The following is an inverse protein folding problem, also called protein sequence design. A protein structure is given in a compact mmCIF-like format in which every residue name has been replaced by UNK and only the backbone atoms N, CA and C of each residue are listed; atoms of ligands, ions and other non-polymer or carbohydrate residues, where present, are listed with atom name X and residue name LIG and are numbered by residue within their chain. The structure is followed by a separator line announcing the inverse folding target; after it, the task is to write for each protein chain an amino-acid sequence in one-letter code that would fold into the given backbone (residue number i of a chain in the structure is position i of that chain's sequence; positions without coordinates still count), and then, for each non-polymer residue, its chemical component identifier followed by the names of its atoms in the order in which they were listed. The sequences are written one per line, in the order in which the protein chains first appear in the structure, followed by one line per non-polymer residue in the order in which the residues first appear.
data_IF_177743385196
#
_entry.id   IF_177743385196
#
_cell.length_a   1.000
_cell.length_b   1.000
_cell.length_c   1.000
_cell.angle_alpha   90.00
_cell.angle_beta   90.00
_cell.angle_gamma   90.00
#
_symmetry.space_group_name_H-M   'P 1'
#
loop_
_entity.id
_entity.type
_entity.pdbx_description
1 polymer ?
#
# COMPACT_ATOMS: atom_id res chain seq x y z
N UNK A 1 12.85 -3.30 -31.34
CA UNK A 1 13.21 -1.59 -32.07
C UNK A 1 12.25 -0.81 -31.01
N UNK A 2 13.71 0.05 -30.54
CA UNK A 2 13.26 1.45 -30.23
C UNK A 2 11.85 2.31 -30.72
N UNK A 3 10.91 2.34 -29.73
CA UNK A 3 9.52 3.53 -30.28
C UNK A 3 9.67 4.13 -29.99
N UNK A 4 10.01 5.18 -31.56
CA UNK A 4 9.59 6.34 -31.83
C UNK A 4 9.49 7.13 -31.09
N UNK A 5 10.11 8.01 -30.76
CA UNK A 5 9.60 9.22 -29.93
C UNK A 5 9.16 10.35 -31.00
N UNK A 6 7.99 10.65 -30.62
CA UNK A 6 7.17 11.12 -31.88
C UNK A 6 6.49 11.65 -31.16
N UNK A 7 6.85 13.36 -30.76
CA UNK A 7 6.10 14.84 -30.37
C UNK A 7 5.76 14.41 -29.18
N UNK A 8 5.63 14.07 -28.10
CA UNK A 8 5.52 14.64 -26.84
C UNK A 8 5.83 15.90 -26.81
N UNK A 9 4.72 17.51 -27.11
CA UNK A 9 4.38 17.97 -26.89
C UNK A 9 4.78 18.44 -25.51
N UNK A 10 5.47 19.10 -25.05
CA UNK A 10 5.24 19.95 -23.65
C UNK A 10 3.90 19.96 -23.24
N UNK A 11 2.96 18.70 -22.62
CA UNK A 11 1.72 19.26 -22.08
C UNK A 11 1.59 20.11 -20.39
N UNK A 12 1.82 21.33 -20.90
CA UNK A 12 2.04 21.85 -19.19
C UNK A 12 0.49 21.25 -18.80
N UNK A 13 0.33 20.65 -17.92
CA UNK A 13 -0.61 20.16 -16.78
C UNK A 13 -0.70 21.29 -16.45
N UNK A 14 -2.03 22.05 -16.08
CA UNK A 14 -2.75 23.36 -15.50
C UNK A 14 -2.97 23.74 -13.91
N UNK A 15 -2.53 24.21 -13.41
CA UNK A 15 -2.08 24.35 -12.00
C UNK A 15 -2.75 25.76 -11.62
N UNK A 16 -3.22 26.14 -10.28
CA UNK A 16 -3.81 27.10 -9.58
C UNK A 16 -4.73 27.92 -10.54
N UNK A 17 -5.28 27.46 -11.03
CA UNK A 17 -6.87 27.92 -11.80
C UNK A 17 -8.02 27.79 -11.16
N UNK A 18 -8.96 29.01 -11.20
CA UNK A 18 -10.27 28.92 -10.89
C UNK A 18 -11.18 27.68 -11.38
N UNK A 19 -11.49 26.95 -10.52
CA UNK A 19 -12.32 25.47 -10.54
C UNK A 19 -13.62 26.38 -11.30
N UNK A 20 -13.57 25.78 -12.92
CA UNK A 20 -15.03 25.56 -13.51
C UNK A 20 -16.03 24.62 -12.90
N UNK A 21 -17.40 24.78 -12.42
CA UNK A 21 -18.08 24.07 -12.05
C UNK A 21 -18.93 23.24 -12.90
N UNK A 22 -18.78 23.48 -14.26
CA UNK A 22 -18.70 22.37 -15.36
C UNK A 22 -18.06 21.58 -15.62
N UNK A 23 -16.71 22.08 -15.41
CA UNK A 23 -15.56 20.93 -16.19
C UNK A 23 -15.65 20.28 -14.59
N UNK A 24 -15.44 20.82 -13.69
CA UNK A 24 -15.67 19.97 -11.99
C UNK A 24 -16.69 18.95 -12.30
N UNK A 25 -18.02 19.04 -12.44
CA UNK A 25 -18.86 18.37 -12.89
C UNK A 25 -18.83 16.81 -13.52
N UNK A 26 -18.97 17.24 -14.92
CA UNK A 26 -17.59 16.22 -15.88
C UNK A 26 -16.40 15.31 -15.42
N UNK A 27 -15.56 15.65 -14.78
CA UNK A 27 -14.73 15.14 -14.77
C UNK A 27 -15.24 14.05 -12.86
N UNK A 28 -16.04 14.64 -12.24
CA UNK A 28 -16.68 13.71 -11.17
C UNK A 28 -17.92 12.50 -11.93
N UNK A 29 -18.36 12.67 -13.26
CA UNK A 29 -19.22 11.68 -13.76
C UNK A 29 -18.09 10.94 -14.28
N UNK A 30 -17.04 11.12 -14.58
CA UNK A 30 -16.38 10.59 -15.41
C UNK A 30 -15.41 9.51 -14.20
N UNK A 31 -14.88 9.99 -13.32
CA UNK A 31 -14.91 9.17 -12.13
C UNK A 31 -15.57 8.18 -11.53
N UNK A 32 -16.36 8.67 -11.82
CA UNK A 32 -17.84 7.85 -10.83
C UNK A 32 -17.97 6.90 -11.49
N UNK A 33 -17.93 6.79 -12.90
CA UNK A 33 -18.27 5.64 -14.10
C UNK A 33 -17.21 5.03 -14.40
N UNK A 34 -16.30 5.39 -14.07
CA UNK A 34 -15.23 4.79 -13.90
C UNK A 34 -14.70 3.37 -12.78
N UNK A 35 -15.20 4.64 -11.20
CA UNK A 35 -15.90 3.24 -9.98
C UNK A 35 -16.34 2.11 -10.13
N UNK A 36 -17.65 2.28 -11.19
CA UNK A 36 -18.90 1.34 -11.50
C UNK A 36 -17.93 0.75 -12.29
N UNK A 37 -17.37 0.78 -13.23
CA UNK A 37 -16.59 -0.58 -14.37
C UNK A 37 -15.52 -0.49 -13.13
N UNK A 38 -14.64 0.03 -12.57
CA UNK A 38 -13.73 -1.35 -12.04
C UNK A 38 -14.54 -2.25 -10.65
N UNK A 39 -16.04 -1.65 -10.41
CA UNK A 39 -16.13 -2.34 -9.65
C UNK A 39 -17.44 -3.88 -9.61
N UNK A 40 -17.36 -3.58 -11.25
CA UNK A 40 -17.79 -4.84 -12.60
C UNK A 40 -16.96 -5.53 -12.43
N UNK A 41 -15.60 -5.27 -13.26
CA UNK A 41 -14.59 -5.58 -13.92
C UNK A 41 -13.79 -6.23 -12.69
N UNK A 42 -13.27 -5.46 -11.96
CA UNK A 42 -12.23 -5.76 -10.85
C UNK A 42 -12.67 -5.31 -9.09
N UNK A 43 -13.31 -6.19 -8.68
CA UNK A 43 -14.21 -5.88 -7.62
C UNK A 43 -13.61 -5.25 -6.24
N UNK A 44 -12.63 -6.06 -6.40
CA UNK A 44 -10.91 -5.59 -5.18
C UNK A 44 -10.80 -4.21 -5.62
N UNK A 45 -10.47 -3.70 -6.46
CA UNK A 45 -10.17 -2.39 -6.92
C UNK A 45 -11.20 -1.22 -7.11
N UNK A 46 -12.73 -1.51 -7.18
CA UNK A 46 -13.49 -0.91 -7.04
C UNK A 46 -14.25 -0.68 -5.76
N UNK A 47 -13.76 -1.69 -4.74
CA UNK A 47 -14.10 -1.20 -3.82
C UNK A 47 -13.71 -0.50 -2.88
N UNK A 48 -12.21 -0.56 -3.03
CA UNK A 48 -11.14 0.76 -2.62
C UNK A 48 -11.26 1.56 -3.14
N UNK A 49 -11.85 1.71 -4.49
CA UNK A 49 -11.61 3.12 -4.84
C UNK A 49 -12.84 3.44 -4.69
N UNK A 50 -13.82 2.98 -4.17
CA UNK A 50 -15.35 3.89 -3.69
C UNK A 50 -15.35 4.08 -2.42
N UNK A 51 -14.44 4.08 -1.40
CA UNK A 51 -14.27 4.01 -0.41
C UNK A 51 -13.41 5.53 0.21
N UNK A 52 -12.75 6.09 -1.34
CA UNK A 52 -11.99 7.70 -1.01
C UNK A 52 -12.82 8.65 -1.90
N UNK A 53 -13.71 9.15 -0.80
CA UNK A 53 -14.32 10.46 -1.52
C UNK A 53 -13.39 11.09 -2.42
N UNK A 54 -14.13 11.72 -3.44
CA UNK A 54 -13.35 12.43 -4.24
C UNK A 54 -12.98 14.18 -3.65
N UNK A 55 -12.28 14.68 -4.02
CA UNK A 55 -11.97 16.21 -4.08
C UNK A 55 -11.03 16.56 -5.03
N UNK A 56 -11.88 18.12 -5.35
CA UNK A 56 -11.64 18.80 -6.22
C UNK A 56 -10.29 19.79 -5.52
N UNK A 57 -9.12 19.18 -6.23
CA UNK A 57 -8.00 19.78 -6.35
C UNK A 57 -7.21 20.68 -7.23
N UNK A 58 -8.04 21.48 -7.94
CA UNK A 58 -7.62 22.13 -9.09
C UNK A 58 -6.77 23.17 -8.65
N UNK A 59 -6.67 23.97 -7.41
CA UNK A 59 -5.92 25.12 -6.96
C UNK A 59 -4.22 24.66 -6.32
N UNK A 60 -3.75 23.26 -6.16
CA UNK A 60 -2.24 23.35 -6.25
C UNK A 60 -2.29 21.93 -6.84
N UNK A 61 -3.12 21.02 -7.54
CA UNK A 61 -2.52 19.78 -7.75
C UNK A 61 -2.59 19.65 -9.45
N UNK A 62 -1.79 19.19 -9.87
CA UNK A 62 -1.65 18.89 -11.37
C UNK A 62 -2.10 18.19 -12.00
N UNK A 63 -2.11 16.64 -11.55
CA UNK A 63 -2.78 15.35 -11.63
C UNK A 63 -3.82 14.85 -10.78
N UNK A 64 -3.52 13.80 -10.40
CA UNK A 64 -3.88 12.76 -9.16
C UNK A 64 -3.23 12.46 -7.66
N UNK A 65 -3.74 12.06 -6.62
CA UNK A 65 -3.03 12.32 -5.54
C UNK A 65 -4.39 11.28 -4.31
N UNK A 66 -3.41 10.35 -3.63
CA UNK A 66 -4.26 9.86 -2.95
C UNK A 66 -3.65 10.30 -1.55
N UNK A 67 -3.96 10.48 -0.24
CA UNK A 67 -3.82 10.54 1.34
C UNK A 67 -4.26 8.82 1.98
N UNK A 68 -4.84 8.03 1.06
CA UNK A 68 -5.37 7.14 1.57
C UNK A 68 -7.04 7.16 2.26
N UNK A 69 -7.53 8.43 2.43
CA UNK A 69 -8.88 8.95 2.91
C UNK A 69 -9.44 9.30 1.83
N UNK A 70 -9.14 10.15 0.70
CA UNK A 70 -9.48 10.99 0.11
C UNK A 70 -8.79 10.83 -1.63
N UNK A 71 -9.77 10.70 -2.37
CA UNK A 71 -8.89 10.95 -3.97
C UNK A 71 -9.13 12.29 -4.61
N UNK A 72 -7.60 13.24 -4.30
CA UNK A 72 -7.97 14.60 -5.20
C UNK A 72 -7.62 14.33 -6.50
N UNK A 73 -8.57 15.50 -7.15
CA UNK A 73 -8.03 15.39 -9.24
C UNK A 73 -8.39 16.85 -8.70
N UNK A 74 -7.17 16.79 -10.22
CA UNK A 74 -7.22 18.43 -11.09
C UNK A 74 -8.20 17.90 -12.62
N UNK A 75 -9.76 18.68 -12.33
CA UNK A 75 -10.46 18.43 -13.26
C UNK A 75 -9.97 18.38 -14.54
N UNK A 76 -9.35 19.33 -14.72
CA UNK A 76 -8.76 19.30 -16.54
C UNK A 76 -8.20 18.09 -16.64
N UNK A 77 -7.01 17.72 -15.94
CA UNK A 77 -6.28 16.52 -16.32
C UNK A 77 -7.26 14.98 -16.00
N UNK A 78 -8.52 15.15 -15.36
CA UNK A 78 -9.01 13.75 -15.45
C UNK A 78 -9.91 14.33 -17.15
N UNK A 79 -10.50 14.89 -17.37
CA UNK A 79 -10.93 15.33 -18.80
C UNK A 79 -10.17 15.26 -20.23
N UNK A 80 -8.79 15.27 -19.52
CA UNK A 80 -7.83 14.66 -21.00
C UNK A 80 -7.60 12.71 -21.05
N UNK A 81 -7.67 12.36 -19.98
CA UNK A 81 -8.07 10.77 -19.60
C UNK A 81 -8.84 9.99 -20.79
N UNK A 82 -8.54 9.54 -21.00
CA UNK A 82 -9.54 8.37 -21.90
C UNK A 82 -10.11 7.15 -20.37
N UNK A 83 -11.35 7.07 -20.96
CA UNK A 83 -12.41 6.32 -19.67
C UNK A 83 -11.39 4.74 -18.95
N UNK A 84 -10.98 3.97 -19.90
CA UNK A 84 -9.97 2.99 -19.48
C UNK A 84 -8.81 3.85 -18.76
N UNK A 85 -7.95 4.62 -18.77
CA UNK A 85 -7.06 5.44 -18.37
C UNK A 85 -7.65 6.21 -17.07
N UNK A 86 -8.88 6.42 -16.68
CA UNK A 86 -8.89 6.87 -15.76
C UNK A 86 -9.71 5.23 -14.32
N UNK A 87 -9.48 4.45 -15.25
CA UNK A 87 -10.14 2.99 -14.13
C UNK A 87 -8.44 2.74 -13.83
N UNK A 88 -7.26 3.10 -15.18
CA UNK A 88 -5.83 2.55 -14.31
C UNK A 88 -5.67 3.54 -13.57
N UNK A 89 -5.56 4.77 -13.88
CA UNK A 89 -5.32 5.83 -12.14
C UNK A 89 -6.05 5.17 -10.82
N UNK A 90 -7.26 4.85 -10.87
CA UNK A 90 -7.66 4.33 -10.11
C UNK A 90 -6.87 3.31 -9.08
N UNK A 91 -6.55 2.37 -10.08
CA UNK A 91 -5.71 1.56 -9.74
C UNK A 91 -4.50 1.50 -9.20
N UNK A 92 -4.12 2.80 -9.90
CA UNK A 92 -2.78 3.14 -9.23
C UNK A 92 -2.57 3.94 -8.23
N UNK A 93 -3.36 5.01 -7.58
CA UNK A 93 -3.95 5.22 -6.52
C UNK A 93 -3.97 4.54 -5.27
N UNK A 94 -4.52 3.49 -5.64
CA UNK A 94 -5.08 1.87 -4.57
C UNK A 94 -4.03 1.16 -4.51
N UNK A 95 -3.21 0.92 -5.46
CA UNK A 95 -1.96 -0.15 -5.73
C UNK A 95 -0.79 0.79 -4.39
N UNK A 96 -1.20 2.43 -4.45
CA UNK A 96 0.42 2.89 -3.48
C UNK A 96 -0.14 2.76 -2.20
N UNK A 97 -1.75 2.98 -2.03
CA UNK A 97 -2.04 2.87 -0.91
C UNK A 97 -2.31 1.62 -0.36
N UNK A 98 -2.07 0.05 -0.95
CA UNK A 98 -2.03 -1.07 -0.44
C UNK A 98 -0.45 -1.57 -0.09
N UNK A 99 0.13 -0.99 -0.80
CA UNK A 99 2.05 -0.95 -0.80
C UNK A 99 2.93 -0.25 0.42
N UNK A 100 1.61 0.70 1.02
CA UNK A 100 1.95 1.80 2.32
C UNK A 100 3.19 2.35 1.37
N UNK A 101 3.51 2.63 0.23
CA UNK A 101 3.91 3.20 -0.55
C UNK A 101 4.32 4.93 0.58
N UNK A 102 3.31 5.50 0.69
CA UNK A 102 3.12 6.78 1.36
C UNK A 102 4.31 6.81 3.12
N UNK A 103 4.26 5.28 3.55
CA UNK A 103 4.99 5.28 4.50
C UNK A 103 6.01 4.21 4.66
N UNK A 104 6.43 3.63 3.43
CA UNK A 104 7.74 2.94 3.30
C UNK A 104 8.69 3.28 2.74
N UNK A 105 8.73 4.59 1.42
CA UNK A 105 9.87 4.97 1.52
C UNK A 105 10.45 6.00 2.45
N UNK A 106 10.18 6.40 3.26
CA UNK A 106 11.04 7.25 4.64
C UNK A 106 11.91 6.23 5.24
N UNK A 107 11.88 4.86 5.17
CA UNK A 107 12.64 4.23 6.39
C UNK A 107 13.95 3.47 6.07
N UNK A 108 14.14 3.62 5.01
CA UNK A 108 15.58 3.09 4.33
C UNK A 108 15.74 3.67 2.66
N UNK A 109 15.10 4.52 2.11
CA UNK A 109 15.77 5.16 1.18
C UNK A 109 16.12 6.88 0.69
N UNK A 110 17.56 6.99 0.67
CA UNK A 110 18.20 7.79 0.90
C UNK A 110 17.74 9.16 0.10
N UNK A 111 16.70 8.83 -0.63
CA UNK A 111 16.48 9.79 -2.12
C UNK A 111 14.87 9.56 -2.53
N UNK A 112 13.60 10.40 -2.03
CA UNK A 112 12.53 10.45 -2.22
C UNK A 112 12.00 10.14 -3.18
N UNK A 113 12.31 10.89 -4.60
CA UNK A 113 12.21 11.27 -5.69
C UNK A 113 12.36 9.70 -6.36
N UNK A 114 13.64 9.48 -6.28
CA UNK A 114 14.20 7.70 -6.42
C UNK A 114 13.13 7.33 -5.86
N UNK A 115 12.73 7.02 -4.72
CA UNK A 115 11.79 6.15 -4.16
C UNK A 115 10.52 6.36 -4.96
N UNK A 116 9.89 7.23 -5.17
CA UNK A 116 8.16 7.80 -6.00
C UNK A 116 8.78 7.46 -7.17
N UNK A 117 9.71 7.36 -8.37
CA UNK A 117 9.82 6.81 -9.66
C UNK A 117 9.82 5.36 -9.63
N UNK A 118 10.72 4.50 -8.11
CA UNK A 118 10.75 2.88 -8.17
C UNK A 118 9.18 2.41 -7.92
N UNK A 119 8.36 3.41 -7.34
CA UNK A 119 7.11 2.71 -6.69
C UNK A 119 6.37 2.96 -8.14
N UNK A 120 6.27 3.83 -8.71
CA UNK A 120 5.43 4.29 -9.97
C UNK A 120 5.93 2.92 -10.76
N UNK A 121 6.91 2.52 -11.46
CA UNK A 121 7.39 1.39 -11.69
C UNK A 121 6.93 0.75 -11.28
N UNK A 122 7.24 -0.24 -9.95
CA UNK A 122 6.51 -1.08 -9.74
C UNK A 122 4.91 -1.35 -9.56
N UNK A 123 3.90 -0.27 -9.31
CA UNK A 123 2.57 0.24 -9.57
C UNK A 123 2.12 -0.27 -10.61
N UNK A 124 2.53 0.50 -11.85
CA UNK A 124 2.46 0.33 -13.27
C UNK A 124 2.46 -1.09 -14.00
N UNK A 125 3.86 -1.71 -13.30
CA UNK A 125 4.00 -3.02 -14.01
C UNK A 125 2.51 -4.14 -13.15
N UNK A 126 2.25 -3.87 -12.24
CA UNK A 126 1.39 -4.94 -11.22
C UNK A 126 0.06 -4.46 -12.14
N UNK A 127 -0.37 -3.35 -12.29
CA UNK A 127 -1.43 -2.77 -13.25
C UNK A 127 -1.46 -3.45 -14.57
N UNK A 128 -0.62 -3.24 -15.46
CA UNK A 128 -0.27 -3.96 -16.70
C UNK A 128 -0.70 -5.39 -16.56
N UNK A 129 0.16 -6.14 -15.93
CA UNK A 129 0.09 -7.63 -14.77
C UNK A 129 -1.48 -8.06 -15.16
N UNK A 130 -2.03 -7.07 -14.10
CA UNK A 130 -3.50 -7.47 -13.96
C UNK A 130 -4.61 -6.73 -14.84
N UNK A 131 -4.28 -6.58 -15.63
CA UNK A 131 -5.01 -6.12 -16.46
C UNK A 131 -6.26 -4.77 -16.23
N UNK A 132 -5.96 -4.10 -15.38
CA UNK A 132 -6.66 -3.26 -14.45
C UNK A 132 -6.59 -2.21 -15.28
N UNK A 133 -7.63 -1.45 -16.13
CA UNK A 133 -7.97 -0.40 -17.01
C UNK A 133 -6.63 -0.80 -18.08
N UNK A 134 -6.53 0.55 -18.58
CA UNK A 134 -5.45 0.54 -19.59
C UNK A 134 -4.16 1.28 -19.38
N UNK A 135 -2.91 1.20 -19.40
CA UNK A 135 -1.56 2.19 -19.28
C UNK A 135 -2.17 3.40 -19.90
N UNK A 136 -1.97 4.28 -19.43
CA UNK A 136 -1.93 5.56 -19.84
C UNK A 136 -1.10 6.37 -20.83
N UNK A 137 -1.72 6.79 -21.61
CA UNK A 137 -0.76 7.09 -22.80
C UNK A 137 -1.27 8.43 -23.43
N UNK A 138 -1.89 9.32 -22.89
CA UNK A 138 -2.61 10.37 -23.13
C UNK A 138 -1.44 11.42 -22.73
N UNK A 139 -0.48 11.62 -21.44
CA UNK A 139 0.14 12.00 -20.61
C UNK A 139 1.56 11.10 -20.39
N UNK A 140 3.20 11.41 -20.40
CA UNK A 140 3.97 10.53 -19.81
C UNK A 140 3.88 9.65 -18.87
N UNK A 141 4.05 8.43 -18.80
CA UNK A 141 3.89 7.57 -17.18
C UNK A 141 4.87 6.48 -17.44
N UNK A 142 5.46 6.32 -16.10
CA UNK A 142 6.45 5.06 -15.88
C UNK A 142 6.58 3.75 -16.65
N UNK A 143 6.68 3.11 -17.16
CA UNK A 143 6.68 1.69 -17.49
C UNK A 143 7.65 1.55 -18.60
N UNK A 144 8.84 0.17 -17.36
CA UNK A 144 9.51 -0.49 -18.68
C UNK A 144 9.32 -1.98 -18.18
N UNK A 145 9.71 -2.73 -19.42
CA UNK A 145 9.58 -4.17 -19.30
C UNK A 145 10.87 -4.70 -18.69
N UNK A 146 12.07 -3.86 -18.04
CA UNK A 146 13.26 -4.30 -17.55
C UNK A 146 12.97 -4.24 -15.90
N UNK A 147 12.24 -3.69 -15.95
CA UNK A 147 11.74 -3.78 -13.99
C UNK A 147 10.18 -5.09 -13.81
N UNK A 148 10.02 -5.89 -15.00
CA UNK A 148 9.31 -6.78 -14.89
C UNK A 148 9.21 -7.48 -13.49
N UNK A 149 10.16 -8.39 -13.21
CA UNK A 149 10.31 -9.13 -12.02
C UNK A 149 11.35 -8.22 -10.80
N UNK A 150 10.84 -6.85 -10.45
CA UNK A 150 12.02 -6.56 -9.40
C UNK A 150 11.18 -6.02 -8.54
N UNK A 151 11.38 -6.17 -6.94
CA UNK A 151 10.79 -5.29 -6.47
C UNK A 151 10.75 -3.63 -6.24
N UNK A 152 9.99 -3.08 -5.84
CA UNK A 152 9.75 -1.65 -5.74
C UNK A 152 11.80 -1.22 -5.39
N UNK A 153 12.18 -1.85 -3.79
CA UNK A 153 13.72 -1.81 -3.64
C UNK A 153 14.73 -2.00 -4.93
N UNK A 154 14.57 -3.12 -5.51
CA UNK A 154 15.26 -3.76 -6.74
C UNK A 154 15.50 -2.33 -7.61
N UNK A 155 14.30 -1.78 -8.23
CA UNK A 155 14.09 -0.78 -8.80
C UNK A 155 15.20 0.23 -8.48
N UNK A 156 14.76 1.13 -6.96
CA UNK A 156 15.30 1.85 -6.66
C UNK A 156 16.58 1.76 -6.30
N UNK A 157 17.52 0.68 -6.33
CA UNK A 157 18.85 0.43 -6.17
C UNK A 157 19.57 0.54 -7.45
N UNK A 158 18.48 -0.21 -8.53
CA UNK A 158 19.02 -0.12 -10.11
C UNK A 158 18.94 1.45 -10.63
N UNK A 159 18.22 2.25 -10.41
CA UNK A 159 18.30 3.81 -10.66
C UNK A 159 19.22 4.39 -10.13
N UNK A 160 19.21 4.40 -8.86
CA UNK A 160 20.15 4.92 -7.91
C UNK A 160 21.97 4.83 -8.14
N UNK A 161 22.13 3.40 -8.54
CA UNK A 161 23.30 2.97 -8.94
C UNK A 161 23.58 3.95 -10.33
N UNK A 162 22.33 3.90 -11.50
CA UNK A 162 22.96 4.54 -12.98
C UNK A 162 22.57 5.78 -12.60
N UNK A 163 22.62 6.57 -11.52
CA UNK A 163 22.03 7.91 -11.52
C UNK A 163 22.29 8.54 -12.53
N UNK A 164 23.97 8.63 -12.24
CA UNK A 164 24.49 9.74 -13.52
C UNK A 164 24.25 9.27 -14.79
N UNK A 165 24.05 8.29 -15.31
CA UNK A 165 23.36 7.61 -16.76
C UNK A 165 21.84 8.21 -16.79
N UNK A 166 21.19 8.54 -16.02
CA UNK A 166 19.69 8.36 -16.24
C UNK A 166 19.52 9.40 -15.93
N UNK A 167 18.55 10.51 -16.89
CA UNK A 167 17.74 11.66 -16.35
C UNK A 167 16.60 11.94 -15.26
N UNK A 168 16.99 11.73 -14.03
CA UNK A 168 16.01 12.24 -12.65
C UNK A 168 14.95 12.49 -12.82
N UNK A 169 15.46 14.44 -13.17
CA UNK A 169 14.43 15.12 -13.57
C UNK A 169 13.79 14.88 -14.60
N UNK A 170 13.68 14.26 -15.74
CA UNK A 170 12.60 13.57 -16.50
C UNK A 170 11.97 13.02 -16.57
N UNK A 171 12.63 11.57 -15.72
CA UNK A 171 11.70 10.94 -14.83
C UNK A 171 10.53 10.97 -13.98
N UNK A 172 10.78 12.32 -13.13
CA UNK A 172 10.08 12.70 -12.12
C UNK A 172 9.25 13.02 -12.88
N UNK A 173 9.53 14.15 -14.13
CA UNK A 173 7.93 15.12 -14.74
C UNK A 173 7.49 13.67 -15.34
N UNK A 174 7.31 12.81 -15.31
CA UNK A 174 6.78 11.78 -15.15
C UNK A 174 5.12 10.55 -14.40
N UNK A 175 5.85 11.28 -13.17
CA UNK A 175 5.05 10.24 -12.60
C UNK A 175 3.47 11.05 -12.62
N UNK A 176 2.57 9.85 -12.54
CA UNK A 176 1.42 10.11 -12.78
C UNK A 176 0.19 10.75 -11.58
N UNK A 177 1.06 10.63 -10.39
CA UNK A 177 0.65 11.33 -9.04
C UNK A 177 1.73 11.96 -8.54
N UNK A 178 1.25 13.32 -7.60
CA UNK A 178 1.81 13.51 -6.00
C UNK A 178 1.76 13.20 -5.14
N UNK A 179 2.93 12.45 -5.03
CA UNK A 179 2.79 11.85 -3.58
C UNK A 179 2.98 12.68 -2.30
N UNK A 180 1.56 12.83 -2.19
CA UNK A 180 1.34 13.28 -1.03
C UNK A 180 2.34 12.92 0.76
N UNK A 181 3.64 13.29 -0.10
CA UNK A 181 4.56 13.05 1.52
C UNK A 181 4.13 13.64 3.00
N UNK A 182 3.81 13.13 3.82
CA UNK A 182 3.91 13.51 5.04
C UNK A 182 5.01 14.63 5.35
N UNK A 183 4.88 15.86 4.80
CA UNK A 183 6.03 16.95 5.70
C UNK A 183 6.56 16.91 6.97
N UNK A 184 7.69 16.35 7.35
CA UNK A 184 7.87 16.13 9.06
C UNK A 184 7.81 17.99 9.61
N UNK A 185 6.84 18.45 9.16
CA UNK A 185 6.82 19.55 10.12
C UNK A 185 5.71 19.20 11.47
N UNK A 186 6.15 19.43 12.16
CA UNK A 186 5.70 19.69 13.71
C UNK A 186 4.63 20.68 13.68
N UNK A 187 3.79 20.06 12.39
CA UNK A 187 2.33 21.41 12.10
C UNK A 187 1.22 20.34 12.58
N UNK A 188 0.38 21.56 12.69
CA UNK A 188 -1.34 21.75 13.45
C UNK A 188 -1.82 20.73 12.18
N UNK A 189 -2.79 19.84 12.24
CA UNK A 189 -3.78 19.21 11.03
C UNK A 189 -3.85 20.52 10.52
N UNK A 190 -3.78 20.44 8.97
CA UNK A 190 -4.64 21.00 7.88
C UNK A 190 -5.99 21.20 8.28
N UNK A 191 -6.33 22.09 7.36
CA UNK A 191 -8.18 22.17 7.47
C UNK A 191 -8.53 21.05 6.30
N UNK A 192 -9.14 20.14 7.02
CA UNK A 192 -9.67 19.02 5.65
C UNK A 192 -10.37 19.74 4.25
N UNK A 193 -11.16 19.05 3.70
CA UNK A 193 -11.59 19.23 2.48
C UNK A 193 -13.10 20.22 2.98
N UNK A 194 -13.05 21.20 2.32
CA UNK A 194 -14.26 22.04 2.39
C UNK A 194 -15.03 21.62 1.38
N UNK A 195 -16.54 21.31 2.26
CA UNK A 195 -17.74 21.44 1.39
C UNK A 195 -18.10 22.56 0.57
N UNK A 196 -18.55 22.41 -0.76
CA UNK A 196 -19.45 23.72 -1.50
C UNK A 196 -20.53 23.61 -1.05
N UNK A 197 -21.38 24.54 -1.91
CA UNK A 197 -22.74 24.79 -2.01
C UNK A 197 -23.34 23.86 -2.46
N UNK A 198 -22.82 22.40 -3.14
CA UNK A 198 -23.91 21.35 -3.80
C UNK A 198 -22.92 20.46 -3.16
N UNK A 199 -22.45 20.58 -2.18
CA UNK A 199 -21.86 19.11 -1.44
C UNK A 199 -20.87 18.70 -1.84
N UNK A 200 -19.84 18.78 -2.69
CA UNK A 200 -18.62 18.53 -3.42
C UNK A 200 -17.90 18.91 -2.38
N UNK A 201 -16.86 18.14 -1.89
CA UNK A 201 -15.23 18.14 -1.70
C UNK A 201 -14.28 19.31 -2.16
N UNK A 202 -13.92 20.01 -1.92
CA UNK A 202 -13.15 21.17 -2.72
C UNK A 202 -11.85 20.57 -1.20
N UNK A 203 -10.16 20.97 -2.09
CA UNK A 203 -9.02 20.95 -1.49
C UNK A 203 -8.16 22.30 -1.69
N UNK A 204 -7.76 23.08 -1.27
CA UNK A 204 -7.13 24.94 -1.43
C UNK A 204 -5.39 24.31 -0.96
N UNK A 205 -5.57 23.59 -0.47
CA UNK A 205 -3.93 23.33 -0.03
C UNK A 205 -3.82 21.59 -0.09
N UNK A 206 -2.79 21.52 0.02
CA UNK A 206 -1.89 19.87 -0.06
C UNK A 206 -2.07 19.65 1.70
N UNK A 207 -3.10 18.49 1.67
CA UNK A 207 -3.23 17.90 3.26
C UNK A 207 -2.29 17.71 3.98
N UNK A 208 -1.99 18.48 5.50
CA UNK A 208 -1.31 17.96 6.18
C UNK A 208 -1.12 17.12 7.53
N UNK A 209 -0.96 16.04 7.59
CA UNK A 209 -1.00 15.05 8.92
C UNK A 209 -0.34 14.56 9.78
N UNK A 210 -0.67 14.92 11.08
CA UNK A 210 0.01 14.08 12.67
C UNK A 210 0.80 13.55 12.28
N UNK A 211 1.42 12.56 12.64
CA UNK A 211 2.06 11.25 13.30
C UNK A 211 0.78 10.58 13.52
N UNK A 212 0.15 10.93 14.62
CA UNK A 212 -0.97 9.91 14.96
C UNK A 212 -2.16 9.38 13.75
N UNK A 213 -2.49 10.39 13.46
CA UNK A 213 -3.48 10.80 12.14
C UNK A 213 -2.69 9.69 11.20
N UNK A 214 -1.11 10.12 10.60
CA UNK A 214 -1.17 8.79 10.16
C UNK A 214 -1.19 7.56 10.13
N UNK A 215 -1.25 7.04 11.42
CA UNK A 215 -1.23 5.97 12.20
C UNK A 215 -2.56 5.60 11.79
N UNK A 216 -3.85 6.27 12.33
CA UNK A 216 -5.24 5.92 12.04
C UNK A 216 -5.50 5.67 10.46
N UNK A 217 -5.12 6.24 9.86
CA UNK A 217 -4.92 6.49 8.08
C UNK A 217 -4.54 5.10 7.44
N UNK A 218 -3.09 4.89 8.16
CA UNK A 218 -2.88 3.29 7.76
C UNK A 218 -3.68 2.19 8.09
N UNK A 219 -3.95 2.09 9.51
CA UNK A 219 -4.77 1.48 10.38
C UNK A 219 -6.38 1.39 10.05
N UNK A 220 -7.00 2.17 8.76
CA UNK A 220 -7.92 2.08 8.05
C UNK A 220 -7.81 1.82 6.83
N UNK A 221 -6.60 2.23 6.06
CA UNK A 221 -6.13 1.33 4.74
C UNK A 221 -6.11 -0.08 4.95
N UNK A 222 -5.67 -0.72 5.94
CA UNK A 222 -6.06 -2.20 6.26
C UNK A 222 -6.98 -2.54 6.57
N UNK A 223 -7.74 -2.53 7.26
CA UNK A 223 -9.21 -2.64 7.54
C UNK A 223 -10.00 -2.48 5.53
N UNK A 224 -9.68 -1.46 5.38
CA UNK A 224 -10.41 -1.08 4.11
C UNK A 224 -10.38 -2.14 3.07
N UNK A 225 -8.60 -2.98 3.17
CA UNK A 225 -8.09 -4.00 2.11
C UNK A 225 -8.51 -5.29 2.79
N UNK A 226 -8.58 -5.57 4.18
CA UNK A 226 -8.94 -6.68 4.45
C UNK A 226 -10.36 -7.28 3.63
N UNK A 227 -11.64 -5.95 3.86
CA UNK A 227 -12.82 -6.01 3.33
C UNK A 227 -13.02 -5.88 2.40
N UNK A 228 -12.49 -4.94 1.45
CA UNK A 228 -12.31 -5.17 -0.06
C UNK A 228 -12.31 -6.47 -0.52
N UNK A 229 -11.20 -7.24 0.01
CA UNK A 229 -10.53 -8.39 -0.33
C UNK A 229 -12.09 -9.29 -0.05
N UNK A 230 -12.35 -9.62 0.59
CA UNK A 230 -13.27 -10.36 1.56
C UNK A 230 -14.38 -10.51 0.34
N UNK A 231 -14.92 -8.76 0.33
CA UNK A 231 -16.40 -8.87 -0.84
C UNK A 231 -15.54 -8.72 -2.15
N UNK A 232 -14.43 -8.84 -2.69
CA UNK A 232 -13.94 -9.34 -3.83
C UNK A 232 -14.22 -10.95 -4.05
N UNK A 233 -13.36 -11.62 -3.11
CA UNK A 233 -13.54 -13.03 -2.85
C UNK A 233 -12.89 -13.66 -4.39
N UNK A 234 -13.73 -14.96 -4.97
CA UNK A 234 -12.96 -15.22 -5.97
C UNK A 234 -13.59 -14.57 -7.64
N UNK A 235 -14.02 -13.65 -7.59
CA UNK A 235 -14.72 -12.40 -8.47
C UNK A 235 -13.89 -12.23 -9.61
N UNK A 236 -13.99 -12.23 -10.78
CA UNK A 236 -13.82 -11.29 -11.90
C UNK A 236 -12.93 -10.32 -11.40
N UNK A 237 -11.55 -10.17 -12.06
CA UNK A 237 -10.21 -9.70 -11.91
C UNK A 237 -9.43 -9.95 -10.53
N UNK A 238 -8.58 -10.70 -10.83
CA UNK A 238 -8.11 -11.27 -9.54
C UNK A 238 -7.06 -10.18 -9.24
N UNK A 239 -7.17 -10.50 -7.78
CA UNK A 239 -6.10 -9.81 -6.83
C UNK A 239 -4.82 -9.90 -7.16
N UNK A 240 -3.78 -8.68 -7.62
CA UNK A 240 -2.37 -9.02 -7.96
C UNK A 240 -1.93 -10.35 -7.18
N UNK A 241 -1.16 -10.91 -7.27
CA UNK A 241 -0.45 -11.73 -6.46
C UNK A 241 0.58 -11.41 -5.04
N UNK A 242 0.84 -10.09 -5.20
CA UNK A 242 1.79 -9.27 -4.45
C UNK A 242 0.61 -8.79 -3.37
N UNK A 243 -0.30 -8.49 -3.95
CA UNK A 243 -1.35 -7.77 -2.78
C UNK A 243 -2.22 -9.28 -2.29
N UNK A 244 -2.43 -10.52 -2.89
CA UNK A 244 -2.81 -11.23 -2.05
C UNK A 244 -1.91 -11.51 -0.99
N UNK A 245 -0.18 -11.59 -1.21
CA UNK A 245 0.51 -11.55 -0.26
C UNK A 245 0.35 -10.95 1.08
N UNK A 246 0.10 -9.85 0.90
CA UNK A 246 0.28 -8.66 1.73
C UNK A 246 -1.23 -9.37 2.38
N UNK A 247 -2.34 -9.25 1.83
CA UNK A 247 -3.85 -10.05 2.53
C UNK A 247 -3.42 -10.73 3.44
N UNK A 248 -2.92 -11.94 2.83
CA UNK A 248 -2.70 -12.79 3.74
C UNK A 248 -1.87 -12.92 4.90
N UNK A 249 -0.68 -12.37 4.58
CA UNK A 249 0.06 -11.65 5.92
C UNK A 249 -0.68 -10.97 7.00
N UNK A 250 -1.87 -9.92 6.96
CA UNK A 250 -2.24 -9.04 7.38
C UNK A 250 -3.72 -9.85 7.96
N UNK A 251 -4.22 -11.09 7.85
CA UNK A 251 -5.05 -12.40 7.76
C UNK A 251 -4.51 -12.95 8.67
N UNK A 252 -3.85 -13.43 8.32
CA UNK A 252 -2.78 -14.53 9.54
C UNK A 252 -2.56 -14.45 11.02
N UNK A 253 -3.17 -14.94 11.94
CA UNK A 253 -3.20 -14.60 13.28
C UNK A 253 -1.37 -14.61 13.48
N UNK A 254 -0.74 -13.68 13.71
CA UNK A 254 0.84 -13.29 14.16
C UNK A 254 0.91 -13.83 15.76
N UNK A 255 1.07 -15.27 15.81
CA UNK A 255 1.44 -15.71 17.15
C UNK A 255 3.06 -15.14 17.40
N UNK A 256 2.76 -14.25 18.39
CA UNK A 256 3.95 -14.07 18.81
C UNK A 256 4.98 -14.75 19.68
N UNK A 257 5.96 -14.84 18.66
CA UNK A 257 7.27 -15.37 18.87
C UNK A 257 7.32 -15.74 20.50
N UNK A 258 6.34 -15.01 21.55
CA UNK A 258 6.88 -15.20 22.80
C UNK A 258 5.83 -16.40 23.16
N UNK A 259 4.82 -16.21 22.68
CA UNK A 259 3.69 -17.39 23.15
C UNK A 259 3.82 -18.44 22.61
N UNK A 260 4.42 -18.82 21.05
CA UNK A 260 4.66 -19.94 20.85
C UNK A 260 6.11 -20.48 21.72
N UNK A 261 7.25 -19.42 22.33
CA UNK A 261 8.27 -19.96 23.05
C UNK A 261 7.76 -20.41 24.92
N UNK A 262 6.65 -19.95 25.03
CA UNK A 262 5.93 -19.67 26.40
C UNK A 262 5.47 -21.58 26.24
N UNK A 263 4.64 -21.35 25.26
CA UNK A 263 3.86 -22.66 24.97
C UNK A 263 4.67 -23.89 25.05
N UNK A 264 6.17 -23.52 23.98
CA UNK A 264 6.87 -24.64 23.71
C UNK A 264 7.50 -25.04 25.23
N UNK A 265 7.76 -24.10 25.82
CA UNK A 265 8.83 -24.31 26.72
C UNK A 265 7.49 -24.91 27.99
N UNK A 266 6.50 -25.07 28.28
CA UNK A 266 5.32 -25.28 28.90
C UNK A 266 4.81 -27.14 28.83
N UNK A 267 5.06 -27.11 27.41
CA UNK A 267 5.20 -28.63 26.95
C UNK A 267 6.17 -29.26 27.20
N UNK A 268 7.39 -28.54 27.02
CA UNK A 268 8.55 -29.41 27.37
C UNK A 268 8.76 -30.20 28.99
N UNK A 269 8.23 -28.65 29.46
CA UNK A 269 8.42 -29.45 31.22
C UNK A 269 7.22 -29.97 31.75
N UNK A 270 7.05 -30.92 30.69
CA UNK A 270 6.16 -31.87 31.58
C UNK A 270 6.31 -33.30 31.17
N UNK A 271 7.51 -33.33 30.90
CA UNK A 271 7.97 -34.83 30.24
C UNK A 271 8.41 -36.37 30.79
N UNK A 272 8.33 -36.46 32.22
CA UNK A 272 8.61 -37.40 33.14
C UNK A 272 7.37 -38.06 33.75
N UNK A 273 7.45 -39.40 33.90
CA UNK A 273 6.54 -39.74 35.28
C UNK A 273 7.17 -40.75 35.86
N UNK A 274 6.81 -40.51 37.46
CA UNK A 274 7.39 -40.92 38.22
C UNK A 274 6.32 -41.88 39.20
N UNK A 275 6.91 -42.71 39.54
CA UNK A 275 5.64 -43.36 40.70
C UNK A 275 6.47 -43.36 41.83
N UNK A 276 7.22 -42.14 42.27
CA UNK A 276 7.67 -42.08 43.44
C UNK A 276 6.37 -40.65 43.83
N UNK A 277 5.77 -40.06 42.96
CA UNK A 277 4.28 -39.34 43.23
C UNK A 277 3.36 -39.74 42.48
N UNK A 278 2.91 -40.72 42.80
CA UNK A 278 1.21 -41.42 42.43
C UNK A 278 0.51 -40.58 41.74
N UNK A 279 -0.41 -40.70 41.20
CA UNK A 279 -1.56 -39.46 40.20
C UNK A 279 -2.41 -39.58 41.16
N UNK A 280 -3.17 -38.86 42.10
CA UNK A 280 -4.25 -38.72 42.40
C UNK A 280 -5.74 -39.14 41.59
N UNK A 281 -5.28 -39.11 40.13
CA UNK A 281 -6.62 -39.94 39.41
C UNK A 281 -6.51 -41.58 39.85
N UNK A 282 -5.56 -42.14 40.15
CA UNK A 282 -5.39 -43.50 40.44
C UNK A 282 -6.42 -44.23 41.88
N UNK A 283 -6.58 -42.96 42.68
CA UNK A 283 -6.81 -43.28 43.90
C UNK A 283 -8.12 -44.11 44.40
N UNK A 284 -8.95 -44.47 43.60
CA UNK A 284 -10.27 -45.21 43.32
C UNK A 284 -9.98 -46.41 42.60
N UNK A 285 -9.29 -46.54 42.25
CA UNK A 285 -8.21 -48.42 41.43
C UNK A 285 -7.84 -48.68 41.93
N UNK A 286 -7.76 -49.68 41.73
CA UNK A 286 -6.37 -50.93 42.34
C UNK A 286 -5.13 -51.10 41.35
N UNK A 287 -4.72 -49.99 40.33
CA UNK A 287 -4.09 -49.66 39.71
C UNK A 287 -3.09 -48.15 39.92
N UNK A 288 -1.70 -48.44 40.41
CA UNK A 288 -1.45 -47.18 40.69
C UNK A 288 -0.68 -46.30 39.28
N UNK A 289 -0.81 -45.41 39.19
CA UNK A 289 -0.85 -44.71 37.88
C UNK A 289 0.65 -43.83 38.34
N UNK A 290 1.29 -43.54 37.35
CA UNK A 290 2.96 -43.03 38.16
C UNK A 290 2.24 -40.98 37.84
N UNK A 291 2.66 -40.19 38.26
CA UNK A 291 2.15 -38.53 38.54
C UNK A 291 3.19 -38.19 37.29
N UNK A 292 3.07 -36.86 36.93
CA UNK A 292 3.95 -36.10 36.46
C UNK A 292 5.13 -35.59 37.61
N UNK A 293 6.14 -35.64 37.10
CA UNK A 293 7.56 -34.39 37.29
C UNK A 293 7.78 -33.91 36.47
N UNK A 294 7.80 -32.30 37.34
CA UNK A 294 8.22 -31.00 36.15
C UNK A 294 9.68 -31.42 36.30
N UNK A 295 10.42 -31.24 35.50
CA UNK A 295 12.02 -31.19 35.16
C UNK A 295 12.33 -29.81 35.32
N UNK A 296 13.23 -29.62 36.32
CA UNK A 296 13.89 -28.61 36.57
C UNK A 296 14.87 -27.77 36.13
N UNK A 297 14.72 -28.82 34.45
CA UNK A 297 16.16 -28.31 33.60
C UNK A 297 15.41 -27.93 32.29
N UNK A 298 15.64 -27.01 31.77
CA UNK A 298 15.68 -26.93 30.22
C UNK A 298 16.91 -26.55 29.15
N UNK A 299 17.14 -27.33 28.81
CA UNK A 299 18.05 -27.04 27.73
C UNK A 299 17.16 -26.39 26.83
N UNK A 300 17.57 -24.96 26.24
CA UNK A 300 17.13 -24.49 25.34
C UNK A 300 18.49 -23.98 24.42
N UNK A 301 18.27 -24.02 22.62
CA UNK A 301 19.49 -23.76 21.98
C UNK A 301 18.72 -23.04 21.08
N UNK A 302 19.48 -21.61 21.21
CA UNK A 302 19.11 -20.24 20.59
C UNK A 302 19.43 -19.84 19.22
N UNK A 303 19.53 -20.24 17.86
CA UNK A 303 20.01 -19.71 16.98
C UNK A 303 19.43 -18.00 16.33
N UNK A 304 20.38 -17.34 16.49
CA UNK A 304 20.10 -16.26 15.70
C UNK A 304 21.04 -16.09 14.43
N UNK A 305 19.78 -15.69 13.24
CA UNK A 305 20.38 -15.28 12.02
C UNK A 305 20.64 -13.75 12.04
N UNK A 306 22.15 -13.63 11.55
CA UNK A 306 22.38 -12.74 11.39
C UNK A 306 23.14 -12.28 10.14
N UNK A 307 21.95 -12.71 9.28
CA UNK A 307 22.14 -12.35 7.75
C UNK A 307 21.91 -10.91 7.54
N UNK A 308 22.12 -10.03 6.69
CA UNK A 308 22.30 -8.89 6.16
C UNK A 308 20.52 -7.99 6.00
N UNK A 309 20.39 -9.03 6.63
CA UNK A 309 18.64 -8.59 5.86
C UNK A 309 17.72 -8.04 7.45
N UNK A 310 18.71 -8.41 8.47
CA UNK A 310 18.10 -8.02 9.78
C UNK A 310 18.57 -6.80 9.90
N UNK A 311 17.29 -5.84 9.97
CA UNK A 311 18.13 -5.07 10.68
C UNK A 311 18.62 -4.49 12.20
N UNK A 312 19.37 -3.19 12.75
CA UNK A 312 19.60 -3.61 13.97
C UNK A 312 18.74 -3.54 15.07
N UNK A 313 17.38 -3.08 14.93
CA UNK A 313 16.58 -2.91 15.33
C UNK A 313 15.42 -3.88 15.59
N UNK A 314 15.58 -5.23 14.78
CA UNK A 314 14.86 -6.34 14.88
C UNK A 314 15.99 -7.50 15.87
N UNK A 315 17.24 -7.15 16.09
CA UNK A 315 17.78 -7.64 16.78
C UNK A 315 18.30 -7.10 18.19
N UNK A 316 17.25 -6.07 18.73
CA UNK A 316 16.99 -5.70 19.85
C UNK A 316 16.29 -6.15 21.01
N UNK A 317 14.78 -6.39 20.30
CA UNK A 317 13.75 -7.37 20.49
C UNK A 317 13.76 -8.36 20.88
#
# INVERSE_FOLDING_TARGET
LPATTENTKDIELPVGFETDPAEDALAREALTTARVALLLKASFFGNMATRLPLVNADEWLPTAATDGRYFYYNSKFILMLKPKEIEFLFGHETLHNVYDHLGRSKFNLHNPIIANIAADYAVNRDLVNSKIGVMITTVPALYDRKYEKLSMEEIYDNIYENAEKINIDELADMLLDEHLDADDGEGSSGDGPEEDENGNLKSKSKPKYSKADRKKIRDEIKESLINSAKQAGNGAGGIPGDVARIIQELTEPQMAWTELLETSIQSTVKSDYSFMRPSRKGWGSDFMLPGMVPENTIEAAIAMDMSGSISNDMGRD
#
